data_IF_511443438857
#
_entry.id   IF_511443438857
#
_cell.length_a   1.000
_cell.length_b   1.000
_cell.length_c   1.000
_cell.angle_alpha   90.00
_cell.angle_beta   90.00
_cell.angle_gamma   90.00
#
_symmetry.space_group_name_H-M   'P 1'
#
loop_
_entity.id
_entity.type
_entity.pdbx_description
1 polymer ?
#
# COMPACT_ATOMS: atom_id res chain seq x y z
N UNK A 1 -15.10 -8.30 -13.68
CA UNK A 1 -15.19 -7.86 -14.92
C UNK A 1 -14.05 -7.24 -15.22
N UNK A 2 -13.51 -7.34 -16.17
CA UNK A 2 -11.87 -6.43 -17.01
C UNK A 2 -12.63 -5.28 -17.33
N UNK A 3 -11.89 -4.21 -17.07
CA UNK A 3 -11.68 -3.21 -16.99
C UNK A 3 -10.12 -2.88 -17.09
N UNK A 4 -9.62 -2.84 -18.82
CA UNK A 4 -9.06 -2.43 -19.83
C UNK A 4 -8.52 -1.06 -19.80
N UNK A 5 -7.52 0.14 -19.17
CA UNK A 5 -7.52 1.12 -19.82
C UNK A 5 -5.62 1.49 -21.03
N UNK A 6 -6.45 1.71 -22.06
CA UNK A 6 -5.10 1.82 -22.98
C UNK A 6 -4.27 3.46 -22.86
N UNK A 7 -2.98 3.00 -22.91
CA UNK A 7 -2.12 3.80 -23.00
C UNK A 7 -2.44 3.98 -25.07
N UNK A 8 -1.90 5.80 -24.79
CA UNK A 8 -2.00 6.66 -26.03
C UNK A 8 -1.38 5.84 -27.26
N UNK A 9 -1.87 4.86 -27.92
CA UNK A 9 -1.42 4.41 -29.06
C UNK A 9 -2.30 5.37 -30.53
N UNK A 10 -0.93 5.63 -31.34
CA UNK A 10 -1.17 6.19 -32.76
C UNK A 10 -2.45 5.03 -33.53
N UNK A 11 -3.84 4.68 -33.21
CA UNK A 11 -3.79 4.31 -34.42
C UNK A 11 -5.53 3.89 -33.98
N UNK A 12 -6.16 2.61 -34.29
CA UNK A 12 -6.97 2.17 -33.84
C UNK A 12 -6.52 1.12 -32.81
N UNK A 13 -7.11 0.86 -31.57
CA UNK A 13 -6.70 -0.27 -30.77
C UNK A 13 -6.85 -1.65 -31.19
N UNK A 14 -6.03 -1.94 -31.44
CA UNK A 14 -5.60 -3.54 -31.67
C UNK A 14 -5.95 -4.58 -30.53
N UNK A 15 -6.96 -5.67 -30.43
CA UNK A 15 -7.21 -5.83 -29.15
C UNK A 15 -6.21 -7.42 -28.90
N UNK A 16 -5.36 -7.63 -29.87
CA UNK A 16 -3.92 -8.22 -29.96
C UNK A 16 -2.35 -7.75 -29.58
N UNK A 17 -2.58 -6.33 -30.22
CA UNK A 17 -0.87 -5.84 -30.08
C UNK A 17 -1.03 -5.12 -29.25
N UNK A 18 -2.54 -4.37 -28.88
CA UNK A 18 -2.16 -2.67 -28.37
C UNK A 18 -1.83 -3.46 -26.85
N UNK A 19 -0.47 -2.76 -26.53
CA UNK A 19 -0.31 -2.91 -24.98
C UNK A 19 -0.92 -2.37 -24.04
N UNK A 20 -1.67 -3.30 -23.07
CA UNK A 20 -2.88 -2.58 -21.82
C UNK A 20 -2.28 -3.45 -20.81
N UNK A 21 -2.82 -2.56 -19.53
CA UNK A 21 -2.77 -2.63 -18.08
C UNK A 21 -3.84 -3.59 -17.73
N UNK A 22 -4.06 -4.82 -17.16
CA UNK A 22 -5.08 -5.87 -17.03
C UNK A 22 -5.15 -5.49 -15.52
N UNK A 23 -6.48 -5.41 -15.21
CA UNK A 23 -6.70 -4.92 -13.69
C UNK A 23 -7.69 -6.81 -13.15
N UNK A 24 -7.07 -7.17 -12.15
CA UNK A 24 -8.21 -8.15 -11.25
C UNK A 24 -8.57 -7.70 -10.41
N UNK A 25 -10.19 -7.93 -10.13
CA UNK A 25 -10.37 -7.61 -8.75
C UNK A 25 -10.98 -9.17 -7.87
N UNK A 26 -11.28 -8.81 -6.79
CA UNK A 26 -11.70 -10.25 -6.38
C UNK A 26 -12.97 -9.83 -6.03
N UNK A 27 -13.42 -10.96 -5.82
CA UNK A 27 -15.14 -11.15 -6.02
C UNK A 27 -15.58 -10.48 -4.98
N UNK A 28 -16.99 -10.19 -5.14
CA UNK A 28 -18.48 -9.25 -4.84
C UNK A 28 -18.50 -9.54 -2.85
N UNK A 29 -18.63 -10.48 -2.75
CA UNK A 29 -18.26 -11.09 -1.35
C UNK A 29 -17.14 -10.57 -0.27
N UNK A 30 -16.06 -10.49 -0.86
CA UNK A 30 -14.56 -9.95 -0.96
C UNK A 30 -14.70 -8.37 -1.36
N UNK A 31 -15.93 -7.46 -1.39
CA UNK A 31 -16.06 -6.22 -1.45
C UNK A 31 -15.08 -5.81 -3.26
N UNK A 32 -14.76 -6.48 -4.16
CA UNK A 32 -14.61 -6.07 -5.56
C UNK A 32 -13.84 -5.25 -5.41
N UNK A 33 -12.70 -5.55 -4.66
CA UNK A 33 -11.10 -4.58 -3.99
C UNK A 33 -10.35 -5.12 -5.46
N UNK A 34 -9.34 -4.54 -6.19
CA UNK A 34 -8.43 -4.61 -7.06
C UNK A 34 -7.13 -5.07 -6.00
N UNK A 35 -7.04 -6.55 -6.91
CA UNK A 35 -6.29 -7.63 -6.37
C UNK A 35 -4.61 -7.79 -7.14
N UNK A 36 -4.28 -7.30 -7.96
CA UNK A 36 -3.67 -7.50 -9.59
C UNK A 36 -3.68 -6.65 -10.26
N UNK A 37 -2.56 -5.89 -10.56
CA UNK A 37 -2.29 -5.00 -12.13
C UNK A 37 -1.01 -5.35 -13.15
N UNK A 38 -1.45 -5.93 -14.27
CA UNK A 38 -0.60 -6.63 -14.92
C UNK A 38 -0.12 -5.32 -15.83
N UNK A 39 1.10 -5.12 -16.11
CA UNK A 39 1.61 -4.46 -17.14
C UNK A 39 2.09 -5.04 -18.45
N UNK A 40 1.87 -4.72 -19.73
CA UNK A 40 2.05 -5.20 -20.69
C UNK A 40 3.10 -5.71 -20.95
N UNK A 41 4.25 -4.86 -19.87
CA UNK A 41 6.07 -5.48 -20.09
C UNK A 41 5.70 -7.13 -19.04
N UNK A 42 4.28 -7.65 -18.48
CA UNK A 42 4.05 -9.23 -17.73
C UNK A 42 4.90 -8.50 -16.59
N UNK A 43 5.49 -7.32 -15.26
CA UNK A 43 5.41 -6.66 -14.33
C UNK A 43 4.01 -6.85 -13.70
N UNK A 44 3.74 -7.87 -12.75
CA UNK A 44 2.62 -7.91 -11.73
C UNK A 44 2.51 -7.28 -10.71
N UNK A 45 1.93 -6.73 -10.30
CA UNK A 45 1.59 -5.20 -8.90
C UNK A 45 0.41 -6.35 -8.23
N UNK A 46 0.61 -6.70 -6.97
CA UNK A 46 -0.57 -6.85 -6.17
C UNK A 46 -0.46 -6.64 -4.96
N UNK A 47 -2.28 -6.66 -4.58
CA UNK A 47 -2.57 -5.70 -3.43
C UNK A 47 -3.12 -6.42 -2.18
N UNK A 48 -2.74 -6.50 -1.73
CA UNK A 48 -3.42 -7.53 0.05
C UNK A 48 -4.11 -6.59 0.66
N UNK A 49 -5.05 -7.40 1.60
CA UNK A 49 -5.94 -6.62 2.34
C UNK A 49 -5.81 -7.30 3.65
N UNK A 50 -4.94 -8.13 3.82
CA UNK A 50 -5.07 -9.20 5.04
C UNK A 50 -4.47 -10.26 4.68
N UNK A 51 -2.96 -10.21 4.61
CA UNK A 51 -1.97 -11.51 4.30
C UNK A 51 -1.11 -11.20 5.34
N UNK A 52 -1.35 -10.05 6.01
CA UNK A 52 -0.16 -9.83 7.70
C UNK A 52 1.13 -9.52 6.89
N UNK A 53 1.15 -8.41 5.85
CA UNK A 53 2.17 -8.24 4.85
C UNK A 53 2.45 -6.94 6.18
N UNK A 54 1.29 -5.86 7.16
CA UNK A 54 1.71 -5.14 8.01
C UNK A 54 1.48 -5.80 9.32
N UNK A 55 1.94 -5.39 10.29
CA UNK A 55 2.69 -6.55 11.42
C UNK A 55 1.12 -6.25 12.45
N UNK A 56 0.01 -5.25 11.87
CA UNK A 56 -0.87 -5.11 12.61
C UNK A 56 -2.34 -5.45 12.34
N UNK A 57 -3.29 -6.48 12.49
CA UNK A 57 -4.56 -6.38 12.32
C UNK A 57 -5.01 -6.96 10.72
N UNK A 58 -4.17 -7.53 10.56
CA UNK A 58 -5.09 -8.21 8.65
C UNK A 58 -6.29 -8.79 8.46
N UNK A 59 -6.75 -9.53 9.81
CA UNK A 59 -7.86 -9.83 9.93
C UNK A 59 -9.22 -8.91 9.85
N UNK A 60 -8.91 -7.40 10.37
CA UNK A 60 -9.30 -6.60 10.57
C UNK A 60 -9.15 -5.91 9.33
N UNK A 61 -8.22 -5.33 8.86
CA UNK A 61 -7.96 -5.04 7.30
C UNK A 61 -8.77 -5.68 6.06
N UNK A 62 -8.86 -6.66 6.22
CA UNK A 62 -9.74 -7.94 5.20
C UNK A 62 -11.12 -7.41 5.73
N UNK A 63 -11.86 -7.75 6.59
CA UNK A 63 -12.63 -7.26 6.62
C UNK A 63 -13.34 -6.12 6.59
N UNK A 64 -12.86 -4.99 6.57
CA UNK A 64 -13.38 -3.40 6.47
C UNK A 64 -12.49 -3.22 5.02
N UNK A 65 -11.96 -3.54 3.91
CA UNK A 65 -11.41 -3.84 2.81
C UNK A 65 -9.99 -2.28 2.91
N UNK A 66 -9.31 -2.60 3.29
CA UNK A 66 -7.86 -1.66 3.75
C UNK A 66 -6.98 -2.28 3.27
N UNK A 67 -6.22 -1.81 2.78
CA UNK A 67 -4.75 -2.26 1.90
C UNK A 67 -3.99 -2.62 2.79
N UNK A 68 -3.38 -3.97 3.09
CA UNK A 68 -2.25 -4.22 4.37
C UNK A 68 -1.12 -3.94 3.55
N UNK A 69 -1.03 -4.16 2.03
CA UNK A 69 0.29 -3.65 1.40
C UNK A 69 0.49 -3.96 0.04
N UNK A 70 1.70 -3.89 -0.32
CA UNK A 70 1.77 -3.94 -2.33
C UNK A 70 2.93 -5.21 -2.55
N UNK A 71 2.81 -5.80 -3.24
CA UNK A 71 4.08 -6.71 -3.47
C UNK A 71 4.27 -6.47 -5.27
N UNK A 72 5.85 -6.57 -5.73
CA UNK A 72 5.91 -7.15 -6.91
C UNK A 72 6.35 -8.51 -7.23
N UNK A 73 5.57 -8.42 -8.14
CA UNK A 73 5.58 -10.23 -8.81
C UNK A 73 5.26 -11.30 -7.50
N UNK A 74 4.08 -11.62 -6.98
CA UNK A 74 3.52 -12.32 -6.00
C UNK A 74 3.16 -13.62 -6.73
N UNK A 75 3.82 -14.90 -6.68
CA UNK A 75 3.51 -15.99 -7.35
C UNK A 75 2.69 -17.28 -6.17
N UNK A 76 2.76 -18.53 -7.20
CA UNK A 76 2.36 -19.72 -6.55
C UNK A 76 3.32 -19.90 -5.65
N UNK A 77 3.70 -19.70 -4.41
CA UNK A 77 4.58 -20.17 -3.61
C UNK A 77 5.90 -19.18 -3.26
N UNK A 78 5.74 -17.84 -3.90
CA UNK A 78 6.55 -16.79 -3.24
C UNK A 78 5.96 -15.71 -3.56
N UNK A 79 6.20 -14.92 -2.18
CA UNK A 79 5.49 -13.53 -1.51
C UNK A 79 6.51 -12.47 -2.67
N UNK A 80 6.93 -12.77 -3.36
CA UNK A 80 7.39 -11.54 -4.62
C UNK A 80 8.42 -10.83 -3.23
N UNK A 81 8.14 -9.40 -4.35
CA UNK A 81 8.92 -8.26 -3.82
C UNK A 81 8.31 -7.51 -3.18
N UNK A 82 8.03 -6.78 -1.87
CA UNK A 82 7.27 -5.82 -0.74
C UNK A 82 7.81 -4.79 -0.85
N UNK A 83 6.61 -4.47 -1.60
CA UNK A 83 6.85 -2.93 -1.93
C UNK A 83 6.55 -1.58 -0.71
N UNK A 84 5.49 -1.83 -0.58
CA UNK A 84 4.98 -1.08 0.46
C UNK A 84 4.04 -1.43 1.70
N UNK A 85 3.88 -1.53 2.34
CA UNK A 85 2.86 -1.69 3.93
C UNK A 85 2.41 -0.63 4.46
N UNK A 86 0.97 -0.66 4.92
CA UNK A 86 0.36 -0.02 5.67
C UNK A 86 0.26 0.17 7.19
N UNK A 87 -0.29 1.04 7.96
CA UNK A 87 -0.36 1.17 9.42
C UNK A 87 -1.44 2.40 9.37
N UNK A 88 -2.41 1.76 10.22
CA UNK A 88 -3.97 2.53 9.67
C UNK A 88 -3.98 2.90 11.55
N UNK A 89 -4.48 4.30 11.88
CA UNK A 89 -4.96 4.95 13.05
C UNK A 89 -6.38 4.97 12.17
N UNK A 90 -7.59 4.76 13.39
CA UNK A 90 -8.84 3.94 13.38
C UNK A 90 -9.39 3.44 11.71
N UNK A 91 -10.50 4.06 10.83
CA UNK A 91 -10.75 3.76 9.70
C UNK A 91 -9.73 3.61 8.92
N UNK A 92 -9.20 5.05 8.36
CA UNK A 92 -8.72 5.21 7.31
C UNK A 92 -7.42 6.11 7.41
N UNK A 93 -6.99 6.45 8.66
CA UNK A 93 -6.02 7.46 8.81
C UNK A 93 -4.71 6.39 8.53
N UNK A 94 -3.72 6.67 7.57
CA UNK A 94 -2.61 6.19 7.70
C UNK A 94 -1.48 6.53 8.44
N UNK A 95 -1.06 5.85 9.36
CA UNK A 95 0.19 6.65 10.20
C UNK A 95 1.59 5.97 10.08
N UNK A 96 1.37 4.95 9.50
CA UNK A 96 3.09 4.83 8.72
C UNK A 96 2.69 4.01 7.76
N UNK A 97 3.89 3.96 6.63
CA UNK A 97 3.98 3.45 5.51
C UNK A 97 5.44 3.32 5.12
N UNK A 98 5.98 1.60 5.42
CA UNK A 98 6.85 0.91 5.34
C UNK A 98 7.62 0.75 3.91
N UNK A 99 8.54 1.25 3.18
CA UNK A 99 9.04 0.29 1.65
C UNK A 99 10.11 -0.09 2.14
N UNK A 100 10.39 -1.54 2.24
CA UNK A 100 11.23 -2.04 2.61
C UNK A 100 12.45 -2.62 1.60
N UNK A 101 12.39 -2.03 0.61
CA UNK A 101 13.00 -2.33 -0.58
C UNK A 101 14.06 -1.24 -0.50
N UNK A 102 13.28 0.21 -0.14
CA UNK A 102 14.66 1.14 0.08
C UNK A 102 14.73 1.45 1.14
N UNK A 103 14.32 1.37 2.44
CA UNK A 103 13.99 1.35 3.93
C UNK A 103 13.99 2.59 4.39
N UNK A 104 13.12 3.42 3.32
CA UNK A 104 12.81 5.28 3.65
C UNK A 104 11.32 5.21 3.43
N UNK A 105 10.98 5.39 5.19
CA UNK A 105 9.41 4.95 5.83
C UNK A 105 9.21 6.41 6.02
N UNK A 106 8.05 6.67 6.13
CA UNK A 106 6.53 7.40 6.14
C UNK A 106 6.27 7.36 7.71
N UNK A 107 6.65 8.12 9.15
CA UNK A 107 5.65 7.26 9.85
C UNK A 107 5.30 9.03 10.51
N UNK A 108 3.82 9.09 11.36
CA UNK A 108 3.19 10.06 12.42
C UNK A 108 3.24 9.36 13.26
N UNK A 109 4.11 8.44 13.63
CA UNK A 109 4.10 7.78 15.11
C UNK A 109 5.21 8.14 15.92
N UNK A 110 5.31 9.03 16.70
CA UNK A 110 6.45 9.14 17.73
C UNK A 110 7.58 7.79 17.97
N UNK A 111 8.87 7.92 18.11
CA UNK A 111 9.23 7.14 19.35
C UNK A 111 8.81 7.06 20.47
N UNK A 112 9.20 5.85 21.14
CA UNK A 112 8.90 5.80 22.40
C UNK A 112 8.60 6.28 23.49
N UNK A 113 8.21 7.03 23.96
CA UNK A 113 7.82 8.77 24.88
C UNK A 113 7.64 9.32 24.66
N UNK A 114 7.26 9.40 23.22
CA UNK A 114 7.16 10.91 22.53
C UNK A 114 5.33 11.03 22.78
N UNK A 115 5.29 12.57 23.00
CA UNK A 115 3.79 12.87 23.57
C UNK A 115 3.30 13.88 22.12
N UNK A 116 2.58 13.53 21.23
CA UNK A 116 1.71 14.34 20.06
C UNK A 116 1.11 15.21 20.68
N UNK A 117 0.44 16.13 19.71
CA UNK A 117 -0.31 17.35 20.17
C UNK A 117 -1.51 17.02 20.86
N UNK A 118 -2.35 15.65 20.40
CA UNK A 118 -3.77 15.18 21.19
C UNK A 118 -3.40 14.63 22.29
N UNK A 119 -1.95 14.49 22.84
CA UNK A 119 -1.52 13.54 24.00
C UNK A 119 -0.89 12.48 23.87
N UNK A 120 -1.09 11.50 22.30
CA UNK A 120 -0.90 10.08 22.22
C UNK A 120 0.32 10.32 21.64
N UNK A 121 0.87 9.07 21.32
CA UNK A 121 2.06 8.84 20.17
C UNK A 121 2.09 9.29 18.64
N UNK A 122 0.95 9.86 18.84
CA UNK A 122 1.58 10.17 17.13
C UNK A 122 1.60 11.70 17.18
N UNK A 123 3.04 11.87 16.96
CA UNK A 123 3.43 13.14 17.05
C UNK A 123 3.28 13.92 15.12
N UNK A 124 2.98 13.16 14.40
CA UNK A 124 2.84 13.45 13.12
C UNK A 124 1.24 14.20 12.92
N UNK A 125 0.37 14.30 13.90
CA UNK A 125 -0.80 14.33 13.90
C UNK A 125 -1.17 15.74 14.89
N UNK A 126 -2.10 17.03 14.58
CA UNK A 126 -2.46 18.01 15.83
C UNK A 126 -3.48 16.86 16.22
N UNK A 127 -3.94 18.04 17.39
CA UNK A 127 -5.37 17.63 18.01
C UNK A 127 -6.43 17.60 17.27
N UNK A 128 -6.32 17.89 15.98
CA UNK A 128 -8.15 17.51 15.19
C UNK A 128 -7.66 16.12 14.41
N UNK A 129 -6.64 15.28 14.52
CA UNK A 129 -6.30 14.35 13.61
C UNK A 129 -5.92 15.06 12.42
N UNK A 130 -5.24 15.86 11.70
CA UNK A 130 -4.85 16.61 10.86
C UNK A 130 -3.42 16.14 10.61
N UNK A 131 -2.79 16.03 9.85
CA UNK A 131 -1.40 15.83 9.55
C UNK A 131 -0.72 17.28 9.74
N UNK A 132 0.13 17.17 10.75
CA UNK A 132 0.68 18.50 11.70
C UNK A 132 2.70 18.34 10.50
N UNK A 133 3.06 17.03 10.69
CA UNK A 133 4.42 16.77 10.31
C UNK A 133 3.82 15.20 9.61
N UNK A 134 5.33 14.96 8.27
CA UNK A 134 5.68 13.69 7.93
C UNK A 134 6.65 13.35 8.03
N UNK A 135 7.51 13.06 8.97
CA UNK A 135 8.68 12.19 9.32
C UNK A 135 9.08 11.14 8.11
N UNK A 136 9.74 11.25 7.86
CA UNK A 136 10.62 10.46 6.75
C UNK A 136 11.86 10.14 7.22
N UNK A 137 11.80 8.82 7.46
CA UNK A 137 12.89 8.10 8.17
C UNK A 137 13.59 7.21 7.29
N UNK A 138 15.01 7.08 7.47
CA UNK A 138 15.80 5.93 6.57
C UNK A 138 15.89 5.02 7.66
N UNK A 139 15.76 3.57 7.25
CA UNK A 139 15.73 2.21 8.44
C UNK A 139 17.03 1.39 8.23
N UNK A 140 17.45 1.58 6.62
CA UNK A 140 18.89 1.21 6.46
C UNK A 140 19.68 1.21 6.84
N UNK A 141 20.04 2.73 7.51
CA UNK A 141 20.96 3.39 8.23
C UNK A 141 20.40 4.07 9.24
N UNK A 142 21.40 3.73 10.39
CA UNK A 142 21.33 4.47 11.66
C UNK A 142 20.96 5.52 12.07
N UNK A 143 20.85 6.60 11.15
CA UNK A 143 21.27 7.79 11.62
C UNK A 143 19.85 8.82 11.01
N UNK A 144 19.42 9.31 12.07
CA UNK A 144 18.36 9.80 11.69
C UNK A 144 18.71 11.50 11.34
N UNK A 145 18.64 12.14 10.54
CA UNK A 145 19.22 13.38 9.72
C UNK A 145 17.47 14.33 10.54
#
# INVERSE_FOLDING_TARGET
>A
MDLSWSVSVTGAVDTSTTPSVQYTYSDPSSGSRLISMVYPNGRTIDYSYGSGLSNNNAALDNAIGRLDGMVDGANSGDMGTVLEQYSYLGLSTIVARNHPQTGINLTLVGSAGSIGSGGDQYVGLDQFGRIADQKWINTTTTTIT
#
